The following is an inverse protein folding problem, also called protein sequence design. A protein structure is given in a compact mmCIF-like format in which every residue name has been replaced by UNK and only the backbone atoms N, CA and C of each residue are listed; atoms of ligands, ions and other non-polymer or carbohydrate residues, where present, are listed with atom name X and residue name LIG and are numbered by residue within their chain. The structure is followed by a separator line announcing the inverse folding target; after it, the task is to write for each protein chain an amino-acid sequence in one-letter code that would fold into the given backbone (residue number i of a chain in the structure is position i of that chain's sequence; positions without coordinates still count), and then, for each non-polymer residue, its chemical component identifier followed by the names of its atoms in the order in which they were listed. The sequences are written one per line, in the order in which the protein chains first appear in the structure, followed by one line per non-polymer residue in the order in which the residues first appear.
data_IF_929549457056
#
_entry.id   IF_929549457056
#
_cell.length_a   1.000
_cell.length_b   1.000
_cell.length_c   1.000
_cell.angle_alpha   90.00
_cell.angle_beta   90.00
_cell.angle_gamma   90.00
#
_symmetry.space_group_name_H-M   'P 1'
#
loop_
_entity.id
_entity.type
_entity.pdbx_description
1 polymer ?
#
# COMPACT_ATOMS: atom_id res chain seq x y z
N UNK A 1 -5.43 17.67 -14.63
CA UNK A 1 -7.01 17.16 -13.86
C UNK A 1 -7.45 16.75 -12.67
N UNK A 2 -8.49 17.19 -11.63
CA UNK A 2 -8.61 17.05 -10.47
C UNK A 2 -8.78 15.15 -9.86
N UNK A 3 -8.39 14.73 -8.86
CA UNK A 3 -8.14 13.23 -8.48
C UNK A 3 -9.51 12.70 -9.42
N UNK A 4 -10.72 13.09 -8.72
CA UNK A 4 -11.97 12.77 -8.70
C UNK A 4 -11.97 11.70 -10.33
N UNK A 5 -11.94 13.11 -11.32
CA UNK A 5 -12.06 12.74 -12.52
C UNK A 5 -11.21 12.10 -13.04
N UNK A 6 -9.64 12.01 -12.52
CA UNK A 6 -8.93 10.79 -13.04
C UNK A 6 -9.01 9.97 -12.65
N UNK A 7 -9.56 9.46 -11.95
CA UNK A 7 -9.58 8.38 -10.85
C UNK A 7 -11.26 7.50 -12.27
N UNK A 8 -12.00 8.12 -12.24
CA UNK A 8 -12.86 7.65 -13.41
C UNK A 8 -12.36 7.64 -14.92
N UNK A 9 -11.38 8.34 -15.20
CA UNK A 9 -11.29 8.13 -16.11
C UNK A 9 -10.05 6.77 -16.85
N UNK A 10 -9.01 6.57 -15.25
CA UNK A 10 -8.29 5.18 -15.47
C UNK A 10 -9.31 4.00 -15.50
N UNK A 11 -10.34 4.11 -14.15
CA UNK A 11 -11.16 3.21 -14.32
C UNK A 11 -11.81 2.65 -15.72
N UNK A 12 -12.36 3.34 -16.27
CA UNK A 12 -13.17 3.43 -17.73
C UNK A 12 -11.69 3.14 -18.72
N UNK A 13 -10.63 3.38 -18.69
CA UNK A 13 -10.12 3.07 -19.64
C UNK A 13 -9.32 1.62 -19.27
N UNK A 14 -9.19 0.77 -18.00
CA UNK A 14 -8.83 -0.20 -17.75
C UNK A 14 -10.14 -1.18 -17.84
N UNK A 15 -10.87 -0.53 -18.17
CA UNK A 15 -12.42 -1.82 -17.90
C UNK A 15 -12.71 -1.93 -19.46
N UNK A 16 -12.55 -0.21 -20.43
CA UNK A 16 -12.74 -0.48 -21.52
C UNK A 16 -11.58 -1.12 -22.98
N UNK A 17 -10.23 -1.48 -22.26
CA UNK A 17 -9.02 -1.82 -22.78
C UNK A 17 -9.28 -3.05 -22.64
N UNK A 18 -9.66 -3.98 -21.69
CA UNK A 18 -10.44 -5.24 -21.01
C UNK A 18 -8.87 -5.46 -20.61
N UNK A 19 -7.88 -4.83 -19.81
CA UNK A 19 -6.60 -4.93 -18.81
C UNK A 19 -7.30 -5.14 -17.47
N UNK A 20 -8.62 -4.80 -16.90
CA UNK A 20 -9.34 -5.14 -15.57
C UNK A 20 -8.90 -6.33 -15.42
N UNK A 21 -9.00 -6.98 -14.22
CA UNK A 21 -8.89 -8.07 -13.61
C UNK A 21 -10.27 -7.83 -12.72
N UNK A 22 -10.82 -9.26 -11.76
CA UNK A 22 -11.26 -9.48 -10.65
C UNK A 22 -10.81 -8.90 -9.28
N UNK A 23 -11.59 -7.93 -8.86
CA UNK A 23 -12.78 -8.04 -8.29
C UNK A 23 -13.70 -6.87 -9.69
N UNK A 24 -14.38 -7.11 -9.96
CA UNK A 24 -15.26 -6.14 -11.15
C UNK A 24 -16.61 -5.37 -9.85
N UNK A 25 -16.60 -4.18 -10.70
CA UNK A 25 -16.06 -3.18 -11.59
C UNK A 25 -14.86 -2.62 -10.64
N UNK A 26 -13.77 -2.10 -11.51
CA UNK A 26 -12.84 -1.39 -11.26
C UNK A 26 -13.08 -0.40 -10.21
N UNK A 27 -14.32 0.49 -11.01
CA UNK A 27 -14.33 1.55 -9.86
C UNK A 27 -14.60 1.70 -8.63
N UNK A 28 -14.17 2.77 -8.06
CA UNK A 28 -14.16 2.70 -6.64
C UNK A 28 -13.33 1.99 -5.73
N UNK A 29 -12.26 1.34 -6.42
CA UNK A 29 -11.38 0.44 -6.00
C UNK A 29 -9.84 0.58 -6.24
N UNK A 30 -8.75 0.21 -5.60
CA UNK A 30 -7.19 0.15 -6.41
C UNK A 30 -7.66 -0.95 -7.48
N UNK A 31 -7.95 -0.63 -8.76
CA UNK A 31 -8.25 -1.45 -10.09
C UNK A 31 -7.15 -2.79 -10.15
N UNK A 32 -7.61 -3.70 -10.05
CA UNK A 32 -7.04 -4.61 -10.06
C UNK A 32 -6.65 -5.20 -11.69
N UNK A 33 -5.28 -5.65 -12.31
CA UNK A 33 -4.91 -5.97 -14.19
C UNK A 33 -4.57 -7.07 -14.35
N UNK A 34 -4.29 -6.68 -15.93
CA UNK A 34 -4.08 -7.81 -16.34
C UNK A 34 -2.43 -8.38 -16.32
N UNK A 35 -1.87 -9.18 -15.59
CA UNK A 35 -0.26 -9.11 -15.57
C UNK A 35 0.43 -8.29 -14.43
N UNK A 36 -0.91 -8.25 -13.26
CA UNK A 36 -0.05 -7.80 -11.68
C UNK A 36 1.16 -8.79 -11.17
N UNK A 37 1.10 -10.36 -11.91
CA UNK A 37 2.29 -10.85 -10.86
C UNK A 37 3.43 -10.88 -11.90
N UNK A 38 3.19 -10.46 -13.35
CA UNK A 38 4.64 -9.94 -13.79
C UNK A 38 5.09 -8.66 -13.18
N UNK A 39 4.16 -7.66 -12.77
CA UNK A 39 4.90 -6.53 -12.25
C UNK A 39 5.07 -6.68 -10.45
N UNK A 40 4.92 -7.82 -10.23
CA UNK A 40 5.43 -8.08 -8.71
C UNK A 40 6.36 -9.31 -8.88
N UNK A 41 6.77 -9.61 -10.33
CA UNK A 41 8.02 -10.20 -10.25
C UNK A 41 8.89 -9.40 -10.65
N UNK A 42 8.77 -8.56 -11.31
CA UNK A 42 9.78 -7.39 -11.87
C UNK A 42 9.77 -6.46 -10.48
N UNK A 43 9.10 -6.24 -9.39
CA UNK A 43 9.33 -5.69 -8.24
C UNK A 43 10.31 -6.66 -7.37
N UNK A 44 9.94 -8.15 -7.28
CA UNK A 44 11.18 -8.86 -6.56
C UNK A 44 12.07 -8.81 -7.44
N UNK A 45 12.64 -8.53 -8.65
CA UNK A 45 14.21 -8.15 -8.96
C UNK A 45 14.63 -7.07 -8.44
N UNK A 46 14.50 -6.41 -8.03
CA UNK A 46 14.78 -4.77 -7.26
C UNK A 46 15.93 -4.98 -6.44
N UNK A 47 16.62 -4.39 -5.73
CA UNK A 47 17.57 -4.43 -4.71
C UNK A 47 16.66 -3.95 -3.41
N UNK A 48 15.95 -3.68 -3.51
CA UNK A 48 14.84 -2.96 -2.55
C UNK A 48 14.08 -4.11 -1.51
N UNK A 49 14.22 -5.03 -2.85
CA UNK A 49 13.02 -5.90 -2.69
C UNK A 49 14.41 -7.04 -1.89
N UNK A 50 15.00 -7.56 -2.29
CA UNK A 50 16.12 -8.47 -2.25
C UNK A 50 16.85 -8.25 -0.59
N UNK A 51 16.89 -7.17 -0.32
CA UNK A 51 17.16 -6.72 1.16
C UNK A 51 15.93 -6.22 1.93
N UNK A 52 14.30 -6.47 1.76
CA UNK A 52 13.44 -6.31 2.65
C UNK A 52 13.32 -7.82 3.93
N UNK A 53 13.07 -7.78 4.70
CA UNK A 53 13.01 -9.33 5.59
C UNK A 53 11.47 -9.08 5.72
N UNK A 54 11.03 -7.74 6.29
CA UNK A 54 9.81 -7.23 6.47
C UNK A 54 9.01 -6.36 5.49
N UNK A 55 8.07 -6.82 4.91
CA UNK A 55 7.34 -6.08 3.82
C UNK A 55 5.67 -5.51 4.01
N UNK A 56 5.78 -4.11 4.76
CA UNK A 56 4.18 -3.82 4.17
C UNK A 56 3.16 -3.68 3.13
N UNK A 57 2.23 -4.14 2.68
CA UNK A 57 2.01 -4.32 1.22
C UNK A 57 0.27 -4.22 1.85
N UNK A 58 -0.42 -3.29 0.90
CA UNK A 58 -1.81 -3.03 1.25
C UNK A 58 -2.84 -4.38 0.75
N UNK A 59 -4.20 -4.38 1.44
CA UNK A 59 -4.64 -5.35 1.04
C UNK A 59 -5.55 -5.81 -0.27
N UNK A 60 -5.40 -4.31 -1.27
CA UNK A 60 -5.75 -4.63 -2.30
C UNK A 60 -6.00 -5.48 -3.31
N UNK A 61 -6.40 -6.29 -3.82
CA UNK A 61 -6.32 -7.34 -5.05
C UNK A 61 -4.79 -7.23 -6.00
N UNK A 62 -4.84 -5.69 -6.37
CA UNK A 62 -3.43 -5.86 -7.01
C UNK A 62 -2.39 -6.46 -6.85
N UNK A 63 -2.08 -6.04 -5.18
CA UNK A 63 -1.06 -6.46 -4.38
C UNK A 63 -1.01 -7.65 -3.71
N UNK A 64 -1.70 -8.74 -4.05
CA UNK A 64 -1.74 -10.05 -4.03
C UNK A 64 -0.56 -10.73 -4.62
N UNK A 65 -0.13 -10.59 -5.64
CA UNK A 65 0.80 -11.07 -6.29
C UNK A 65 2.22 -11.03 -5.40
N UNK A 66 2.88 -9.41 -4.85
CA UNK A 66 3.59 -9.20 -4.01
C UNK A 66 3.48 -9.82 -2.94
N UNK A 67 2.19 -9.73 -2.12
CA UNK A 67 2.40 -10.51 -0.63
C UNK A 67 2.72 -12.27 -0.58
N UNK A 68 2.39 -12.78 -1.81
CA UNK A 68 2.31 -14.05 -1.89
C UNK A 68 3.84 -14.08 -2.16
N UNK A 69 4.58 -13.41 -3.04
CA UNK A 69 5.78 -13.67 -3.69
C UNK A 69 6.60 -13.68 -2.01
N UNK A 70 6.30 -12.66 -1.12
CA UNK A 70 7.43 -12.11 -0.14
C UNK A 70 7.11 -13.28 0.99
N UNK A 71 6.22 -13.77 1.04
CA UNK A 71 5.71 -15.09 1.82
C UNK A 71 6.51 -16.24 1.36
N UNK A 72 6.35 -16.79 0.25
CA UNK A 72 7.32 -17.83 -0.64
C UNK A 72 8.84 -17.42 -0.50
N UNK A 73 9.16 -16.32 -0.38
CA UNK A 73 10.69 -15.71 0.04
C UNK A 73 11.06 -15.72 1.67
N UNK A 74 10.45 -16.33 2.25
CA UNK A 74 10.76 -16.39 3.45
C UNK A 74 10.39 -14.71 4.38
N UNK A 75 10.13 -13.94 3.78
CA UNK A 75 9.95 -12.17 4.21
C UNK A 75 8.51 -12.01 4.93
N UNK A 76 8.68 -11.69 6.11
CA UNK A 76 7.44 -11.24 6.79
C UNK A 76 6.85 -10.44 6.27
N UNK A 77 5.53 -10.43 6.28
CA UNK A 77 4.13 -9.78 5.18
C UNK A 77 3.34 -9.26 6.51
N UNK A 78 3.25 -7.67 6.66
CA UNK A 78 2.21 -7.14 7.35
C UNK A 78 1.38 -5.72 6.43
N UNK A 79 0.07 -6.27 6.64
CA UNK A 79 -1.31 -6.07 6.34
C UNK A 79 -1.66 -5.35 7.12
N UNK A 80 -2.38 -4.02 7.05
CA UNK A 80 -3.78 -3.22 7.73
C UNK A 80 -4.46 -4.17 7.72
N UNK A 81 -5.27 -4.06 9.43
CA UNK A 81 -6.24 -4.45 9.77
C UNK A 81 -7.77 -3.65 8.69
N UNK A 82 -8.65 -3.96 8.05
CA UNK A 82 -9.65 -3.02 7.46
C UNK A 82 -9.83 -1.62 8.31
N UNK A 83 -9.69 -0.47 8.41
CA UNK A 83 -9.84 0.86 8.56
C UNK A 83 -8.98 1.01 9.65
N UNK A 84 -7.87 0.67 9.91
CA UNK A 84 -7.42 0.24 11.61
C UNK A 84 -8.39 0.38 12.89
N UNK A 85 -9.46 -0.29 12.49
CA UNK A 85 -10.25 -0.27 13.61
C UNK A 85 -9.97 -1.25 14.98
N UNK A 86 -9.05 -1.54 15.23
CA UNK A 86 -8.47 -2.00 16.16
C UNK A 86 -7.52 -1.53 16.39
N UNK A 87 -7.03 -2.29 17.80
CA UNK A 87 -6.15 -1.86 18.72
C UNK A 87 -4.72 -2.32 17.80
N UNK A 88 -4.78 -3.76 17.79
CA UNK A 88 -3.98 -4.30 17.12
C UNK A 88 -4.16 -4.99 15.47
N UNK A 89 -4.53 -3.27 14.94
CA UNK A 89 -4.10 -2.59 13.61
C UNK A 89 -3.57 -3.19 12.64
N UNK A 90 -3.06 -4.28 12.99
CA UNK A 90 -1.89 -4.94 11.68
C UNK A 90 -2.05 -6.25 11.45
N UNK A 91 -2.14 -7.33 10.51
CA UNK A 91 -1.78 -8.53 9.96
C UNK A 91 -0.36 -8.85 10.31
N UNK A 92 0.35 -9.52 11.13
CA UNK A 92 1.58 -10.38 10.42
C UNK A 92 1.73 -11.59 10.15
N UNK A 93 1.85 -11.85 9.23
CA UNK A 93 2.10 -13.11 8.27
C UNK A 93 3.77 -13.30 8.27
N UNK A 94 4.14 -14.38 9.32
CA UNK A 94 5.10 -14.72 9.03
C UNK A 94 5.17 -16.22 8.25
N UNK A 95 5.96 -16.20 7.36
CA UNK A 95 6.29 -17.39 6.29
C UNK A 95 6.97 -18.60 6.96
N UNK A 96 7.23 -18.74 8.69
CA UNK A 96 7.99 -19.28 9.36
C UNK A 96 6.64 -20.19 10.10
N UNK A 97 5.82 -19.68 10.41
CA UNK A 97 4.47 -20.15 11.49
C UNK A 97 3.34 -20.39 10.53
N UNK A 98 3.81 -20.59 9.14
CA UNK A 98 1.89 -21.07 8.02
C UNK A 98 2.52 -21.91 7.31
N UNK A 99 1.83 -23.28 6.99
CA UNK A 99 2.43 -24.09 6.14
C UNK A 99 2.77 -23.76 4.54
N UNK A 100 3.66 -24.33 4.42
CA UNK A 100 4.14 -23.77 2.43
C UNK A 100 2.61 -24.32 1.67
N UNK A 101 1.66 -25.34 1.90
CA UNK A 101 0.50 -25.25 1.23
C UNK A 101 -0.59 -24.06 1.61
N UNK A 102 -0.19 -23.13 2.02
CA UNK A 102 -1.07 -22.55 2.96
C UNK A 102 -0.60 -20.92 2.70
N UNK A 103 0.96 -20.56 1.98
CA UNK A 103 0.91 -19.57 1.33
C UNK A 103 0.47 -18.81 0.61
N UNK A 104 -0.16 -19.29 -0.50
CA UNK A 104 -1.07 -18.76 -1.04
C UNK A 104 -2.45 -18.19 -0.47
N UNK A 105 -3.19 -18.67 0.11
CA UNK A 105 -3.79 -18.32 0.62
C UNK A 105 -4.31 -17.47 1.97
N UNK A 106 -2.86 -17.45 2.75
CA UNK A 106 -2.94 -16.90 4.08
C UNK A 106 -2.68 -15.49 3.84
N UNK A 107 -2.20 -14.69 2.52
CA UNK A 107 -2.26 -13.61 2.59
C UNK A 107 -3.40 -12.53 1.64
N UNK A 108 -4.50 -13.86 1.84
CA UNK A 108 -6.22 -13.00 1.20
C UNK A 108 -6.78 -12.13 2.37
N UNK A 109 -7.58 -11.63 1.56
CA UNK A 109 -8.31 -10.68 2.49
C UNK A 109 -9.51 -11.72 2.88
N UNK A 110 -9.85 -13.21 2.23
CA UNK A 110 -10.60 -13.56 2.59
C UNK A 110 -10.39 -14.98 4.36
N UNK A 111 -9.04 -14.84 4.06
CA UNK A 111 -8.00 -15.66 5.29
C UNK A 111 -7.06 -15.53 5.76
N UNK A 112 -6.58 -14.08 5.77
CA UNK A 112 -5.55 -13.90 6.94
C UNK A 112 -5.73 -14.00 7.79
N UNK A 113 -7.22 -13.39 8.47
CA UNK A 113 -7.29 -13.67 9.90
C UNK A 113 -7.38 -15.24 10.50
N UNK A 114 -7.06 -16.04 9.85
CA UNK A 114 -6.62 -17.50 10.15
C UNK A 114 -5.39 -17.62 9.65
N UNK A 115 -4.56 -17.45 9.66
CA UNK A 115 -3.09 -17.48 9.48
C UNK A 115 -2.08 -16.29 10.34
N UNK A 116 -2.63 -15.37 10.61
CA UNK A 116 -1.77 -13.56 11.17
C UNK A 116 -2.17 -13.96 12.09
N UNK A 117 -1.62 -13.46 12.98
CA UNK A 117 -1.28 -13.06 14.24
C UNK A 117 -2.01 -11.42 13.92
N UNK A 118 -2.79 -10.92 14.79
CA UNK A 118 -3.13 -9.02 15.09
C UNK A 118 -1.81 -8.64 15.94
N UNK A 119 -1.17 -7.55 15.93
CA UNK A 119 -0.15 -7.02 16.46
C UNK A 119 -0.46 -5.56 16.21
N UNK A 120 -0.33 -4.79 17.75
CA UNK A 120 -0.45 -3.22 17.38
C UNK A 120 1.03 -3.11 16.80
N UNK A 121 0.52 -1.72 16.64
CA UNK A 121 1.38 -0.15 16.03
C UNK A 121 3.11 -0.71 16.83
N UNK A 122 2.89 -0.72 18.07
CA UNK A 122 4.63 -0.38 19.00
C UNK A 122 5.16 -2.35 18.78
N UNK A 123 4.16 -3.10 18.18
CA UNK A 123 4.86 -4.56 18.51
C UNK A 123 5.66 -4.75 16.83
N UNK A 124 5.57 -3.38 15.68
CA UNK A 124 5.77 -3.67 15.05
C UNK A 124 7.15 -3.32 14.50
N UNK A 125 7.85 -4.24 13.69
CA UNK A 125 9.66 -4.09 13.14
C UNK A 125 9.53 -3.06 12.74
N UNK A 126 10.66 -2.26 12.14
CA UNK A 126 11.13 -1.39 11.24
C UNK A 126 10.81 -2.15 10.03
N UNK A 127 9.75 -1.52 8.75
CA UNK A 127 9.60 -2.31 7.81
C UNK A 127 10.51 -1.42 6.60
N UNK A 128 10.87 -2.19 6.02
CA UNK A 128 12.07 -2.29 4.98
C UNK A 128 11.30 -1.95 3.84
N UNK A 129 10.08 -2.23 3.33
CA UNK A 129 9.35 -2.11 2.02
C UNK A 129 7.98 -1.53 2.31
N UNK A 130 7.66 -0.54 1.53
CA UNK A 130 6.01 -0.51 1.69
C UNK A 130 5.49 -0.53 0.18
N UNK A 131 4.55 -1.38 0.32
CA UNK A 131 3.90 -1.59 -1.24
C UNK A 131 2.63 -1.16 -0.89
N UNK A 132 2.36 -0.03 -1.76
CA UNK A 132 0.95 1.02 -1.70
C UNK A 132 0.06 0.51 -3.54
N UNK A 133 -1.03 0.35 -2.57
CA UNK A 133 -1.92 0.63 -4.15
C UNK A 133 -2.27 1.54 -4.43
N UNK A 134 -2.58 1.82 -6.13
CA UNK A 134 -2.35 2.80 -6.64
C UNK A 134 -3.54 2.82 -7.68
N UNK A 135 -4.51 3.77 -8.25
CA UNK A 135 -5.45 3.90 -9.13
C UNK A 135 -4.27 4.73 -10.53
N UNK A 136 -3.97 5.74 -10.48
CA UNK A 136 -2.90 6.59 -11.12
C UNK A 136 -1.48 7.11 -10.33
N UNK A 137 -0.61 6.68 -11.11
CA UNK A 137 0.74 7.30 -10.92
C UNK A 137 1.28 8.02 -11.94
N UNK A 138 2.28 8.72 -11.25
CA UNK A 138 3.29 9.58 -12.24
C UNK A 138 4.67 9.07 -12.84
N UNK A 139 5.88 9.34 -13.39
CA UNK A 139 6.45 8.74 -13.48
C UNK A 139 7.50 9.48 -12.50
N UNK A 140 7.54 10.72 -11.97
CA UNK A 140 7.60 11.42 -10.71
C UNK A 140 7.39 10.93 -9.33
N UNK A 141 6.76 10.17 -9.63
CA UNK A 141 5.80 9.32 -8.23
C UNK A 141 5.03 9.93 -7.56
N UNK A 142 4.06 11.32 -7.98
CA UNK A 142 2.66 11.36 -7.93
C UNK A 142 1.64 10.10 -7.76
N UNK A 143 0.68 10.39 -6.73
CA UNK A 143 0.04 8.96 -6.21
C UNK A 143 -1.33 9.72 -6.36
N UNK A 144 -1.96 8.86 -7.10
CA UNK A 144 -3.97 8.99 -6.51
C UNK A 144 -4.12 7.21 -6.30
N UNK A 145 -4.75 7.29 -4.69
CA UNK A 145 -5.41 6.52 -4.63
C UNK A 145 -6.67 6.15 -4.97
N UNK A 146 -7.54 4.99 -4.27
CA UNK A 146 -8.74 5.05 -4.80
C UNK A 146 -9.72 6.49 -3.99
N UNK A 147 -9.41 6.82 -3.20
CA UNK A 147 -9.92 8.32 -2.24
C UNK A 147 -10.14 8.53 -1.25
N UNK A 148 -10.18 7.09 -0.65
CA UNK A 148 -10.60 7.20 1.81
C UNK A 148 -9.24 7.68 1.79
N UNK A 149 -7.94 8.28 1.71
CA UNK A 149 -6.99 8.14 2.67
C UNK A 149 -6.10 7.27 3.42
N UNK A 150 -7.30 5.86 2.95
CA UNK A 150 -6.60 5.09 4.46
C UNK A 150 -4.68 4.82 3.73
N UNK A 151 -4.62 4.03 2.73
CA UNK A 151 -2.94 4.02 2.83
C UNK A 151 -2.33 5.01 2.84
N UNK A 152 -2.56 6.25 2.77
CA UNK A 152 -1.32 7.62 3.49
C UNK A 152 -1.59 7.60 4.71
N UNK A 153 -2.81 7.77 5.57
CA UNK A 153 -2.98 7.75 6.96
C UNK A 153 -2.83 6.38 7.19
N UNK A 154 -2.26 4.58 7.02
CA UNK A 154 -1.40 4.10 7.24
C UNK A 154 0.01 4.24 7.47
N UNK A 155 0.78 5.32 6.66
CA UNK A 155 1.89 5.30 6.48
C UNK A 155 1.96 6.32 7.53
N UNK A 156 0.93 7.57 7.81
CA UNK A 156 1.37 8.54 8.38
C UNK A 156 1.42 8.17 9.96
N UNK A 157 0.45 6.73 10.17
CA UNK A 157 0.99 5.85 11.59
C UNK A 157 2.02 5.35 11.91
N UNK A 158 2.38 4.64 10.68
CA UNK A 158 3.66 3.88 10.58
C UNK A 158 5.02 4.87 10.81
N UNK A 159 5.04 5.84 10.44
CA UNK A 159 6.03 7.02 10.45
C UNK A 159 6.35 7.82 11.65
N UNK A 160 4.64 7.29 12.33
CA UNK A 160 4.67 8.64 13.82
C UNK A 160 5.25 7.36 14.70
N UNK A 161 5.21 6.26 14.40
CA UNK A 161 5.75 5.19 15.70
C UNK A 161 6.84 4.75 15.43
N UNK A 162 8.07 5.33 14.27
CA UNK A 162 9.12 4.73 13.81
C UNK A 162 9.49 3.74 13.20
N UNK A 163 8.25 2.64 12.96
CA UNK A 163 8.33 1.65 12.14
C UNK A 163 8.71 2.12 10.68
N UNK A 164 8.45 3.06 10.00
CA UNK A 164 8.73 3.53 8.72
C UNK A 164 9.57 4.96 8.77
N UNK A 165 10.56 4.90 7.96
CA UNK A 165 11.52 6.08 7.73
C UNK A 165 11.13 7.28 6.28
N UNK A 166 12.26 7.80 6.60
CA UNK A 166 12.11 8.63 4.84
C UNK A 166 12.89 8.19 4.16
N UNK A 167 14.04 7.29 4.83
CA UNK A 167 14.86 6.12 3.97
C UNK A 167 13.83 4.53 2.99
N UNK A 168 12.66 4.14 3.73
CA UNK A 168 11.75 3.52 3.89
C UNK A 168 11.46 3.36 2.58
N UNK A 169 11.96 2.35 1.63
CA UNK A 169 11.57 2.37 0.23
C UNK A 169 9.82 2.30 0.23
N UNK A 170 8.83 3.20 -1.02
CA UNK A 170 7.85 2.50 -1.33
C UNK A 170 7.19 2.74 -2.34
N UNK A 171 6.60 1.21 -2.72
CA UNK A 171 6.60 1.30 -4.19
C UNK A 171 5.34 0.77 -4.54
N UNK A 172 4.85 1.02 -5.83
CA UNK A 172 3.20 0.76 -6.03
C UNK A 172 4.05 -0.62 -7.64
N UNK A 173 2.79 -1.51 -7.26
CA UNK A 173 2.43 -2.13 -8.60
C UNK A 173 1.38 -1.61 -9.62
N UNK A 174 1.48 -1.26 -10.75
CA UNK A 174 0.46 -0.80 -11.24
C UNK A 174 -0.07 -1.68 -12.60
N UNK A 175 -1.12 -1.48 -13.88
CA UNK A 175 -0.88 -1.16 -15.00
C UNK A 175 -0.20 -0.57 -16.27
N UNK A 176 0.43 -0.82 -17.13
CA UNK A 176 0.95 0.73 -17.72
C UNK A 176 -0.07 1.67 -17.66
N UNK A 177 -0.82 1.90 -18.29
CA UNK A 177 -2.51 2.69 -18.59
C UNK A 177 -2.46 2.94 -17.31
N UNK A 178 -1.90 3.06 -16.21
CA UNK A 178 -2.33 3.56 -14.70
C UNK A 178 -0.78 4.41 -14.37
N UNK A 179 0.11 4.27 -15.39
CA UNK A 179 0.92 5.07 -15.29
C UNK A 179 0.87 6.46 -16.13
N UNK A 180 0.44 8.07 -15.67
CA UNK A 180 0.13 8.98 -16.18
C UNK A 180 0.72 10.21 -15.97
N UNK A 181 0.92 11.35 -17.11
CA UNK A 181 1.32 12.60 -17.01
C UNK A 181 0.43 13.71 -16.26
N UNK A 182 -0.51 13.25 -16.33
CA UNK A 182 -1.49 14.22 -15.73
C UNK A 182 -2.14 14.31 -14.91
N UNK A 183 -1.57 13.67 -13.61
CA UNK A 183 -1.80 13.99 -12.43
C UNK A 183 -1.90 15.36 -11.31
N UNK A 184 -2.46 15.65 -10.76
CA UNK A 184 -2.41 16.98 -10.16
C UNK A 184 -0.77 16.79 -8.91
N UNK A 185 -0.07 17.93 -8.57
CA UNK A 185 0.86 17.59 -7.55
C UNK A 185 0.46 17.37 -6.09
N UNK A 186 0.98 16.06 -5.31
CA UNK A 186 0.60 15.58 -3.92
C UNK A 186 0.52 16.35 -3.35
N UNK A 187 -0.86 16.17 -2.32
CA UNK A 187 -0.97 16.74 -0.99
C UNK A 187 -0.04 17.05 0.00
N UNK A 188 0.03 17.44 1.07
CA UNK A 188 1.31 17.24 2.20
C UNK A 188 0.97 16.37 2.91
N UNK A 189 -0.26 15.16 2.52
CA UNK A 189 -0.03 13.82 3.38
C UNK A 189 -0.26 13.08 2.46
N UNK A 190 -0.20 13.37 1.04
CA UNK A 190 0.19 11.90 -0.28
C UNK A 190 1.38 11.40 0.30
N UNK A 191 1.77 10.00 -0.02
CA UNK A 191 2.87 9.48 0.19
C UNK A 191 3.11 9.15 -1.20
N UNK A 192 4.21 9.77 -1.83
CA UNK A 192 4.82 9.69 -2.98
C UNK A 192 6.02 8.50 -3.13
N UNK A 193 6.01 7.62 -4.29
CA UNK A 193 6.20 6.75 -4.49
C UNK A 193 7.91 6.60 -5.20
N UNK A 194 8.48 5.74 -4.45
CA UNK A 194 9.84 5.80 -5.05
C UNK A 194 9.92 4.91 -6.50
N UNK A 195 9.46 3.67 -6.26
CA UNK A 195 9.48 2.75 -7.12
C UNK A 195 7.54 2.91 -7.84
N UNK A 196 7.95 2.71 -9.14
CA UNK A 196 6.94 2.18 -9.86
C UNK A 196 7.07 1.40 -10.97
N UNK A 197 6.22 -0.10 -10.37
CA UNK A 197 6.91 -1.20 -11.60
C UNK A 197 5.15 -1.31 -12.00
N UNK A 198 5.71 -1.76 -13.67
CA UNK A 198 4.71 -2.31 -14.46
C UNK A 198 4.63 -3.86 -15.03
N UNK A 199 4.11 -4.27 -15.55
CA UNK A 199 4.11 -5.57 -16.40
C UNK A 199 5.58 -5.10 -17.51
N UNK A 200 5.57 -4.13 -17.90
CA UNK A 200 6.52 -3.55 -18.31
C UNK A 200 8.00 -3.00 -18.45
N UNK A 201 8.00 -2.43 -17.30
CA UNK A 201 9.04 -1.58 -17.13
C UNK A 201 9.14 -1.39 -15.10
N UNK A 202 10.33 -0.87 -15.09
CA UNK A 202 10.58 -0.41 -13.69
C UNK A 202 10.92 1.22 -13.49
N UNK A 203 10.25 1.92 -13.04
CA UNK A 203 10.75 3.36 -13.17
C UNK A 203 11.00 3.69 -11.63
N UNK A 204 12.34 4.39 -11.60
CA UNK A 204 12.85 4.52 -10.43
C UNK A 204 12.88 6.14 -10.38
N UNK A 205 11.78 7.07 -9.45
CA UNK A 205 10.91 8.08 -9.61
C UNK A 205 12.14 9.04 -9.29
N UNK A 206 12.97 8.98 -8.69
CA UNK A 206 13.71 9.93 -7.53
C UNK A 206 13.03 11.34 -7.32
N UNK A 207 11.32 10.83 -6.63
CA UNK A 207 10.55 11.74 -6.12
C UNK A 207 11.02 13.17 -5.75
N UNK A 208 10.92 14.51 -6.44
CA UNK A 208 10.70 15.49 -5.47
C UNK A 208 9.80 15.47 -4.75
N UNK A 209 8.81 15.30 -4.66
CA UNK A 209 7.47 15.39 -3.18
C UNK A 209 8.40 14.64 -1.44
N UNK A 210 7.98 16.03 -0.87
CA UNK A 210 8.42 15.14 0.56
C UNK A 210 7.54 14.78 0.58
N UNK A 211 7.84 13.64 1.93
CA UNK A 211 7.23 12.66 2.50
C UNK A 211 6.48 12.75 3.68
N UNK A 212 5.20 12.33 3.83
CA UNK A 212 4.51 12.95 5.49
C UNK A 212 5.68 12.70 6.86
N UNK A 213 5.35 13.62 7.54
CA UNK A 213 6.59 13.33 8.61
C UNK A 213 6.25 12.39 9.60
N UNK A 214 4.50 12.35 9.81
CA UNK A 214 3.81 11.67 10.50
C UNK A 214 2.25 11.99 10.36
N UNK A 215 1.18 11.82 11.16
CA UNK A 215 0.00 12.31 11.15
C UNK A 215 0.00 13.82 10.98
N UNK A 216 -0.88 14.43 10.11
CA UNK A 216 -1.49 15.63 9.92
C UNK A 216 -2.69 15.58 10.89
N UNK A 217 -2.80 15.88 12.20
CA UNK A 217 -3.94 16.19 12.98
C UNK A 217 -4.83 17.45 12.48
N UNK A 218 -4.37 18.41 11.72
CA UNK A 218 -5.08 19.39 10.98
C UNK A 218 -6.17 18.91 10.00
N UNK A 219 -5.60 17.72 9.52
CA UNK A 219 -6.11 17.41 7.63
C UNK A 219 -7.30 15.93 8.32
N UNK A 220 -7.03 15.60 9.18
CA UNK A 220 -7.51 14.25 10.01
C UNK A 220 -9.31 14.90 10.28
N UNK A 221 -10.34 14.54 10.15
CA UNK A 221 -11.58 14.90 10.50
C UNK A 221 -11.82 14.27 11.79
N UNK A 222 -12.92 14.56 12.88
CA UNK A 222 -13.24 14.45 13.96
C UNK A 222 -13.93 12.83 13.77
N UNK A 223 -14.53 12.33 12.66
CA UNK A 223 -15.27 11.26 12.61
C UNK A 223 -13.74 10.50 12.11
N UNK A 224 -13.03 10.31 12.03
CA UNK A 224 -11.83 9.12 11.49
C UNK A 224 -11.38 9.15 12.99
N UNK A 225 -10.78 10.32 14.13
CA UNK A 225 -10.39 9.78 15.36
C UNK A 225 -11.27 9.07 16.00
N UNK A 226 -12.46 9.08 15.88
CA UNK A 226 -13.50 8.10 16.83
C UNK A 226 -13.86 7.02 16.11
N UNK A 227 -13.34 6.60 14.92
CA UNK A 227 -13.42 5.30 14.17
C UNK A 227 -11.78 4.65 14.29
N UNK A 228 -11.23 5.24 14.92
CA UNK A 228 -9.49 4.63 14.54
C UNK A 228 -9.11 4.83 16.01
N UNK A 229 -9.04 3.53 17.17
CA UNK A 229 -8.45 3.48 18.48
C UNK A 229 -6.99 4.04 18.28
N UNK A 230 -5.88 3.50 17.55
CA UNK A 230 -4.54 3.84 16.97
C UNK A 230 -4.34 5.69 17.20
N UNK A 231 -5.27 5.88 16.32
CA UNK A 231 -5.34 7.47 16.20
C UNK A 231 -5.37 8.27 17.53
N UNK A 232 -6.22 7.56 18.39
CA UNK A 232 -6.37 8.49 19.80
C UNK A 232 -5.24 8.19 20.75
N UNK A 233 -4.25 6.97 20.55
CA UNK A 233 -3.02 6.42 21.33
C UNK A 233 -2.26 7.38 21.01
N UNK A 234 -2.29 7.57 19.36
CA UNK A 234 -0.69 8.58 19.19
C UNK A 234 -0.74 9.65 19.44
N UNK A 235 -1.85 10.78 19.67
CA UNK A 235 -2.28 11.92 19.40
C UNK A 235 -2.15 12.16 21.32
N UNK A 236 -2.72 11.06 22.19
CA UNK A 236 -1.94 11.63 23.51
C UNK A 236 -0.90 10.94 23.95
N UNK A 237 0.06 10.31 22.74
CA UNK A 237 1.61 10.20 22.95
C UNK A 237 2.40 11.63 22.14
N UNK A 238 1.44 12.29 21.08
CA UNK A 238 2.24 13.38 20.79
C UNK A 238 1.83 14.78 21.31
N UNK A 239 1.24 14.25 22.51
CA UNK A 239 1.06 15.81 23.56
C UNK A 239 0.51 16.87 22.21
N UNK A 240 -0.43 16.48 21.15
CA UNK A 240 -1.56 17.28 20.35
C UNK A 240 -3.00 17.41 20.76
#
# INVERSE_FOLDING_TARGET
MDKATLRTTVWDDLESSGAARFPFLPHGRIPNFADATAAAERLAATPEWAAADAVKANPDAPQLPVRRRALREGKVVYMAVPRLRDEECFYELDPARIDDDHLDSAPTVSHVETYADKVGPDALPPIDLVVSGSVAVSETGARVGKGEGFSDLEYAVLRGLGAVSAETTVATTVHERQVRDDLPEPDAHDVPMDLVVTPERLVRTETPYPRPTGIDWGALPDERLDEMPVLRQLRDESGE
#
